data_IF_196334270649
#
_entry.id   IF_196334270649
#
_cell.length_a   1.000
_cell.length_b   1.000
_cell.length_c   1.000
_cell.angle_alpha   90.00
_cell.angle_beta   90.00
_cell.angle_gamma   90.00
#
_symmetry.space_group_name_H-M   'P 1'
#
loop_
_entity.id
_entity.type
_entity.pdbx_description
1 polymer ?
#
# COMPACT_ATOMS: atom_id res chain seq x y z
N UNK A 1 -8.72 21.00 19.83
CA UNK A 1 -8.84 19.41 20.31
C UNK A 1 -7.54 18.89 19.32
N UNK A 2 -6.50 18.27 19.65
CA UNK A 2 -5.78 17.58 18.78
C UNK A 2 -6.51 16.67 17.57
N UNK A 3 -6.45 16.10 16.45
CA UNK A 3 -7.39 15.47 16.07
C UNK A 3 -6.88 14.17 16.63
N UNK A 4 -7.84 12.94 15.93
CA UNK A 4 -7.14 11.85 16.61
C UNK A 4 -6.95 11.06 15.17
N UNK A 5 -5.84 10.89 15.32
CA UNK A 5 -5.40 9.88 13.71
C UNK A 5 -5.25 8.11 14.86
N UNK A 6 -5.30 8.11 13.81
CA UNK A 6 -5.67 6.18 14.07
C UNK A 6 -5.72 5.51 12.42
N UNK A 7 -4.50 4.40 12.67
CA UNK A 7 -4.53 3.20 11.90
C UNK A 7 -5.07 1.86 12.23
N UNK A 8 -5.60 1.50 11.83
CA UNK A 8 -6.28 -0.01 12.34
C UNK A 8 -6.55 -0.73 11.44
N UNK A 9 -6.40 -2.29 11.83
CA UNK A 9 -6.24 -3.72 11.25
C UNK A 9 -8.02 -3.65 10.61
N UNK A 10 -8.00 -3.73 9.36
CA UNK A 10 -9.42 -4.21 8.84
C UNK A 10 -9.51 -5.36 8.86
N UNK A 11 -11.11 -5.71 8.81
CA UNK A 11 -12.08 -7.44 9.25
C UNK A 11 -12.52 -7.20 7.40
N UNK A 12 -13.03 -8.59 7.47
CA UNK A 12 -14.02 -8.82 6.55
C UNK A 12 -15.43 -8.18 5.79
N UNK A 13 -15.22 -6.97 7.44
CA UNK A 13 -16.47 -6.61 7.54
C UNK A 13 -16.65 -4.81 7.14
N UNK A 14 -15.06 -4.44 6.57
CA UNK A 14 -14.70 -3.08 6.15
C UNK A 14 -14.55 -3.31 4.32
N UNK A 15 -14.76 -4.46 4.02
CA UNK A 15 -14.38 -4.72 2.84
C UNK A 15 -15.11 -3.87 2.13
N UNK A 16 -16.65 -2.79 2.01
CA UNK A 16 -17.40 -1.38 1.37
C UNK A 16 -16.26 -0.65 1.85
N UNK A 17 -15.80 0.01 2.85
CA UNK A 17 -15.01 0.99 2.98
C UNK A 17 -13.70 1.14 2.27
N UNK A 18 -13.35 -0.13 2.19
CA UNK A 18 -12.10 -0.23 1.31
C UNK A 18 -12.63 0.21 -0.18
N UNK A 19 -13.15 -0.77 -0.83
CA UNK A 19 -13.80 -0.16 -1.91
C UNK A 19 -14.51 1.16 -2.38
N UNK A 20 -15.14 1.92 -1.52
CA UNK A 20 -15.41 3.50 -1.40
C UNK A 20 -14.11 4.36 -1.52
N UNK A 21 -12.90 3.73 -0.55
CA UNK A 21 -11.55 4.42 -0.45
C UNK A 21 -11.11 4.10 -2.05
N UNK A 22 -11.28 3.07 -2.31
CA UNK A 22 -10.55 3.24 -3.49
C UNK A 22 -10.61 3.59 -5.10
N UNK A 23 -12.47 3.42 -5.28
CA UNK A 23 -12.99 3.93 -6.01
C UNK A 23 -12.19 5.87 -6.37
N UNK A 24 -12.25 5.78 -5.12
CA UNK A 24 -11.54 7.63 -5.50
C UNK A 24 -10.67 7.72 -6.04
N UNK A 25 -9.61 6.63 -4.97
CA UNK A 25 -8.30 6.98 -4.68
C UNK A 25 -7.52 6.53 -6.39
N UNK A 26 -8.05 5.31 -6.51
CA UNK A 26 -7.21 4.71 -7.80
C UNK A 26 -7.77 5.48 -9.59
N UNK A 27 -8.67 5.83 -9.00
CA UNK A 27 -9.03 6.32 -10.42
C UNK A 27 -8.22 8.20 -10.42
N UNK A 28 -7.95 8.58 -8.91
CA UNK A 28 -7.25 9.84 -9.14
C UNK A 28 -5.76 9.92 -9.59
N UNK A 29 -5.54 8.37 -8.88
CA UNK A 29 -3.76 8.32 -9.36
C UNK A 29 -3.92 8.28 -10.69
N UNK A 30 -4.57 7.29 -11.19
CA UNK A 30 -4.19 6.78 -12.74
C UNK A 30 -4.94 7.26 -13.93
N UNK A 31 -5.95 8.54 -13.79
CA UNK A 31 -6.24 8.96 -15.01
C UNK A 31 -5.67 9.67 -15.65
N UNK A 32 -4.28 10.15 -15.40
CA UNK A 32 -3.60 10.71 -16.95
C UNK A 32 -2.66 9.57 -17.30
N UNK A 33 -2.24 8.22 -16.76
CA UNK A 33 -1.09 7.09 -16.93
C UNK A 33 -1.71 6.09 -17.31
N UNK A 34 -3.22 6.11 -17.19
CA UNK A 34 -3.75 4.49 -18.00
C UNK A 34 -5.15 4.74 -18.64
N UNK A 35 -5.55 3.73 -19.59
CA UNK A 35 -6.95 4.15 -19.95
C UNK A 35 -8.13 4.12 -19.21
N UNK A 36 -9.09 5.03 -19.45
CA UNK A 36 -10.51 4.33 -18.06
C UNK A 36 -10.84 2.88 -18.71
N UNK A 37 -10.92 2.47 -19.95
CA UNK A 37 -10.90 0.83 -19.42
C UNK A 37 -10.10 0.17 -18.52
N UNK A 38 -9.22 0.47 -19.09
CA UNK A 38 -7.65 -0.58 -18.58
C UNK A 38 -8.25 -0.17 -16.31
N UNK A 39 -8.28 1.15 -15.97
CA UNK A 39 -8.68 1.36 -14.64
C UNK A 39 -9.88 0.92 -14.70
N UNK A 40 -10.86 0.46 -14.91
CA UNK A 40 -11.92 -0.31 -15.13
C UNK A 40 -11.93 -1.18 -14.66
N UNK A 41 -11.18 -2.01 -15.34
CA UNK A 41 -10.57 -3.46 -15.41
C UNK A 41 -9.95 -3.98 -14.32
N UNK A 42 -9.06 -3.39 -13.91
CA UNK A 42 -7.82 -3.46 -12.34
C UNK A 42 -9.00 -3.08 -11.37
N UNK A 43 -9.84 -1.86 -11.17
CA UNK A 43 -10.94 -1.67 -9.95
C UNK A 43 -12.06 -3.12 -9.73
N UNK A 44 -12.44 -3.78 -11.18
CA UNK A 44 -13.05 -5.02 -11.11
C UNK A 44 -12.20 -6.06 -10.21
N UNK A 45 -11.18 -6.38 -11.02
CA UNK A 45 -9.99 -7.06 -10.82
C UNK A 45 -9.84 -6.89 -9.54
N UNK A 46 -9.28 -5.63 -8.48
CA UNK A 46 -8.41 -6.01 -7.48
C UNK A 46 -9.27 -5.20 -6.52
N UNK A 47 -10.42 -5.08 -6.49
CA UNK A 47 -11.33 -4.17 -5.81
C UNK A 47 -12.76 -4.69 -5.53
N UNK A 48 -12.97 -5.69 -6.42
CA UNK A 48 -14.27 -6.05 -6.18
C UNK A 48 -14.66 -6.94 -4.92
N UNK A 49 -15.73 -6.70 -4.43
CA UNK A 49 -15.93 -7.51 -2.93
C UNK A 49 -15.32 -9.28 -2.47
N UNK A 50 -15.33 -9.60 -3.88
CA UNK A 50 -15.09 -11.04 -4.08
C UNK A 50 -13.19 -11.62 -3.92
N UNK A 51 -12.74 -10.42 -4.88
CA UNK A 51 -11.05 -10.20 -4.82
C UNK A 51 -10.89 -9.49 -3.39
N UNK A 52 -11.46 -8.65 -3.16
CA UNK A 52 -10.74 -8.15 -1.36
C UNK A 52 -11.02 -9.43 -0.44
N UNK A 53 -11.95 -10.33 -0.48
CA UNK A 53 -12.47 -10.91 0.52
C UNK A 53 -11.50 -12.00 0.25
N UNK A 54 -10.99 -12.65 -0.90
CA UNK A 54 -9.85 -13.97 -1.44
C UNK A 54 -8.45 -13.00 -1.11
N UNK A 55 -8.48 -11.70 -1.49
CA UNK A 55 -6.81 -11.15 -1.22
C UNK A 55 -6.61 -11.10 0.85
N UNK A 56 -7.92 -10.92 1.88
CA UNK A 56 -7.65 -10.95 3.36
C UNK A 56 -7.79 -12.41 3.76
N UNK A 57 -8.58 -13.78 3.06
CA UNK A 57 -8.62 -14.63 3.68
C UNK A 57 -7.69 -16.09 3.20
N UNK A 58 -7.40 -15.82 1.63
CA UNK A 58 -6.49 -16.74 0.60
C UNK A 58 -5.24 -16.46 0.85
N UNK A 59 -5.04 -15.26 -0.04
CA UNK A 59 -3.83 -14.37 -0.45
C UNK A 59 -2.61 -13.79 0.54
N UNK A 60 -3.46 -13.65 2.05
CA UNK A 60 -2.71 -13.49 2.84
C UNK A 60 -2.22 -11.91 3.31
N UNK A 61 -3.35 -10.90 2.48
CA UNK A 61 -3.18 -9.77 2.66
C UNK A 61 -3.42 -9.13 4.06
N UNK A 62 -2.44 -8.14 4.58
CA UNK A 62 -2.85 -7.25 5.64
C UNK A 62 -3.34 -5.60 5.61
N UNK A 63 -5.11 -5.98 5.57
CA UNK A 63 -5.24 -4.45 5.38
C UNK A 63 -5.03 -3.68 6.39
N UNK A 64 -5.01 -2.37 6.51
CA UNK A 64 -4.95 -1.15 7.49
C UNK A 64 -5.74 0.05 6.86
N UNK A 65 -6.54 0.50 7.71
CA UNK A 65 -7.59 1.76 7.28
C UNK A 65 -6.70 2.81 8.38
N UNK A 66 -6.94 4.30 7.38
CA UNK A 66 -6.22 5.05 8.38
C UNK A 66 -7.49 6.05 8.39
N UNK A 67 -7.68 6.76 9.96
CA UNK A 67 -8.75 7.23 9.96
C UNK A 67 -8.36 8.64 11.01
N UNK A 68 -9.18 9.85 10.24
CA UNK A 68 -8.75 11.04 11.10
C UNK A 68 -10.43 11.34 11.36
N UNK A 69 -10.68 11.79 12.89
CA UNK A 69 -11.49 12.01 13.59
C UNK A 69 -12.52 11.06 13.43
N UNK A 70 -11.98 10.05 13.05
CA UNK A 70 -13.21 8.32 12.94
C UNK A 70 -13.53 8.50 11.37
N UNK A 71 -12.94 9.26 10.59
CA UNK A 71 -13.57 8.88 9.45
C UNK A 71 -12.27 8.39 8.24
N UNK A 72 -12.69 7.26 7.65
CA UNK A 72 -12.09 6.71 6.86
C UNK A 72 -11.37 7.42 5.79
N UNK A 73 -10.08 7.97 5.62
CA UNK A 73 -9.34 8.90 4.59
C UNK A 73 -8.18 7.66 3.49
N UNK A 74 -7.71 6.95 4.14
CA UNK A 74 -6.68 6.08 3.31
C UNK A 74 -6.92 4.42 3.80
N UNK A 75 -5.88 3.81 2.96
CA UNK A 75 -5.97 2.44 3.37
C UNK A 75 -4.63 1.77 3.06
N UNK A 76 -3.85 0.94 3.37
CA UNK A 76 -2.57 0.43 3.06
C UNK A 76 -2.92 -1.29 3.14
N UNK A 77 -2.00 -1.92 2.15
CA UNK A 77 -1.77 -3.39 2.03
C UNK A 77 -0.65 -3.93 2.22
N UNK A 78 -0.39 -5.11 3.23
CA UNK A 78 1.15 -5.72 3.42
C UNK A 78 0.63 -7.36 3.02
N UNK A 79 1.60 -7.74 2.40
CA UNK A 79 1.39 -9.13 2.29
C UNK A 79 3.08 -9.62 2.18
N UNK A 80 2.97 -10.72 3.11
CA UNK A 80 4.15 -11.69 3.30
C UNK A 80 4.83 -12.39 1.89
N UNK A 81 5.65 -12.52 1.31
CA UNK A 81 6.03 -13.22 -0.22
C UNK A 81 7.06 -13.97 -0.09
N UNK A 82 7.20 -14.98 1.00
CA UNK A 82 8.40 -15.84 1.31
C UNK A 82 8.75 -15.44 2.59
N UNK A 83 10.24 -16.07 2.75
CA UNK A 83 11.01 -16.24 4.27
C UNK A 83 10.68 -14.66 5.03
N UNK A 84 11.26 -13.91 3.90
CA UNK A 84 12.31 -12.77 4.15
C UNK A 84 11.65 -11.43 3.72
N UNK A 85 10.71 -11.36 3.33
CA UNK A 85 10.10 -10.51 1.54
C UNK A 85 8.97 -10.18 2.08
N UNK A 86 8.82 -9.08 2.39
CA UNK A 86 7.30 -8.35 2.40
C UNK A 86 6.77 -7.82 1.07
N UNK A 87 5.49 -7.69 0.53
CA UNK A 87 5.23 -6.83 -0.30
C UNK A 87 4.24 -5.62 0.34
N UNK A 88 4.49 -4.25 0.25
CA UNK A 88 3.37 -3.39 0.54
C UNK A 88 3.02 -2.95 -0.98
N UNK A 89 1.84 -3.52 -1.19
CA UNK A 89 0.39 -4.19 -1.84
C UNK A 89 -0.30 -2.53 -2.60
N UNK A 90 -0.19 -1.77 -1.62
CA UNK A 90 -1.52 -1.12 -1.71
C UNK A 90 -1.25 0.06 -0.08
N UNK A 91 -0.93 1.79 -1.02
CA UNK A 91 -0.75 2.46 -0.26
C UNK A 91 -1.45 3.88 -0.88
N UNK A 92 -2.68 4.05 -0.47
CA UNK A 92 -3.43 5.34 -1.04
C UNK A 92 -4.13 6.04 -0.03
N UNK A 93 -4.23 7.15 -0.30
CA UNK A 93 -4.81 8.19 0.22
C UNK A 93 -5.76 9.53 -0.03
N UNK A 94 -7.16 9.91 0.44
CA UNK A 94 -7.96 10.60 -0.40
C UNK A 94 -7.41 11.91 -1.01
N UNK A 95 -7.84 12.38 -2.39
CA UNK A 95 -7.14 13.65 -2.26
C UNK A 95 -6.88 14.90 -1.56
N UNK A 96 -8.13 14.97 -1.06
CA UNK A 96 -8.10 16.20 0.34
C UNK A 96 -7.41 15.94 1.48
N UNK A 97 -6.74 14.71 2.03
CA UNK A 97 -5.70 14.76 2.83
C UNK A 97 -4.55 14.29 2.60
N UNK A 98 -4.19 14.45 1.20
CA UNK A 98 -3.07 14.44 0.78
C UNK A 98 -1.91 15.55 1.17
N UNK A 99 -0.56 15.20 0.94
CA UNK A 99 0.15 16.73 2.06
C UNK A 99 0.32 16.67 3.18
N UNK A 100 -0.69 16.26 3.90
CA UNK A 100 -0.69 16.60 5.69
C UNK A 100 0.38 15.03 6.20
N UNK A 101 1.09 14.77 5.81
CA UNK A 101 1.80 13.54 6.35
C UNK A 101 1.48 12.20 6.49
N UNK A 102 -0.21 11.89 5.88
CA UNK A 102 -0.55 10.85 6.05
C UNK A 102 0.19 9.51 5.52
N UNK A 103 0.83 9.85 4.34
CA UNK A 103 1.77 9.28 3.62
C UNK A 103 3.05 8.13 4.39
N UNK A 104 3.59 9.17 4.80
CA UNK A 104 4.74 8.94 5.82
C UNK A 104 4.27 8.16 6.86
N UNK A 105 3.48 8.42 7.79
CA UNK A 105 2.53 7.68 9.10
C UNK A 105 2.25 6.48 8.65
N UNK A 106 1.22 6.27 7.70
CA UNK A 106 0.74 4.85 6.94
C UNK A 106 1.90 3.92 6.55
N UNK A 107 3.30 4.39 5.38
CA UNK A 107 4.51 4.11 5.45
C UNK A 107 5.15 3.49 6.64
N UNK A 108 5.53 3.98 7.69
CA UNK A 108 6.03 4.08 8.89
C UNK A 108 5.04 2.58 9.84
N UNK A 109 3.60 2.95 9.46
CA UNK A 109 3.05 1.99 10.08
C UNK A 109 3.28 0.38 9.53
N UNK A 110 3.31 0.40 8.13
CA UNK A 110 3.73 -0.79 7.51
C UNK A 110 4.57 -1.45 7.63
N UNK A 111 5.77 -0.64 8.26
CA UNK A 111 7.13 -1.42 8.02
C UNK A 111 7.66 -1.51 9.91
N UNK A 112 6.17 -0.75 10.72
CA UNK A 112 6.49 -1.21 12.08
C UNK A 112 5.71 -2.61 12.12
N UNK A 113 4.70 -3.00 11.53
CA UNK A 113 3.64 -4.05 11.87
C UNK A 113 4.61 -5.01 11.16
N UNK A 114 5.82 -5.52 9.65
CA UNK A 114 6.58 -6.04 9.22
C UNK A 114 6.91 -6.45 10.25
N UNK A 115 7.88 -5.14 11.13
CA UNK A 115 9.15 -5.64 11.84
C UNK A 115 8.27 -6.60 13.05
N UNK A 116 7.27 -6.42 13.92
CA UNK A 116 6.84 -7.66 14.73
C UNK A 116 6.28 -8.58 14.02
N UNK A 117 5.83 -8.57 12.86
CA UNK A 117 5.78 -9.75 12.40
C UNK A 117 6.35 -11.02 12.02
N UNK A 118 7.88 -10.32 11.79
CA UNK A 118 9.37 -10.89 11.73
C UNK A 118 9.83 -10.26 12.11
N UNK A 119 10.68 -10.69 13.41
CA UNK A 119 11.43 -9.94 13.92
C UNK A 119 12.91 -9.92 13.65
N UNK A 120 13.79 -11.09 12.48
CA UNK A 120 14.54 -10.72 11.98
C UNK A 120 15.07 -9.91 10.47
N UNK A 121 16.15 -9.64 10.18
CA UNK A 121 16.34 -8.68 9.06
C UNK A 121 15.23 -9.31 7.99
N UNK A 122 14.80 -8.41 7.20
CA UNK A 122 13.99 -8.21 5.75
C UNK A 122 13.72 -7.23 4.89
N UNK A 123 13.14 -7.78 3.70
CA UNK A 123 12.99 -6.47 3.10
C UNK A 123 11.53 -6.21 2.78
N UNK A 124 11.17 -5.29 2.53
CA UNK A 124 9.90 -4.96 2.34
C UNK A 124 9.91 -4.24 0.32
N UNK A 125 9.44 -4.69 -0.72
CA UNK A 125 9.33 -4.39 -1.89
C UNK A 125 8.03 -3.45 -2.37
N UNK A 126 8.01 -2.96 -3.13
CA UNK A 126 6.23 -2.49 -3.74
C UNK A 126 6.71 -2.26 -5.74
N UNK A 127 5.64 -1.91 -5.94
CA UNK A 127 5.28 -2.04 -7.57
C UNK A 127 5.01 -0.39 -7.72
N UNK A 128 5.86 0.59 -8.09
CA UNK A 128 5.22 1.81 -8.74
C UNK A 128 5.40 1.85 -9.88
N UNK A 129 4.06 2.16 -10.80
CA UNK A 129 4.06 2.79 -12.21
C UNK A 129 5.10 3.56 -12.00
N UNK A 130 6.00 3.78 -13.60
CA UNK A 130 7.12 4.75 -14.11
C UNK A 130 6.54 5.89 -13.88
N UNK A 131 5.29 6.36 -14.60
CA UNK A 131 4.91 8.10 -14.76
C UNK A 131 3.77 7.93 -13.44
N UNK A 132 3.79 7.59 -11.90
CA UNK A 132 3.48 7.63 -10.83
C UNK A 132 4.30 9.09 -9.87
N UNK A 133 3.56 9.99 -9.85
CA UNK A 133 4.27 10.61 -8.97
C UNK A 133 4.69 10.22 -7.23
N UNK A 134 4.28 8.92 -6.82
CA UNK A 134 4.34 8.65 -5.48
C UNK A 134 5.83 7.95 -5.34
N UNK A 135 6.01 7.79 -6.98
CA UNK A 135 7.71 7.18 -6.90
C UNK A 135 9.08 7.98 -5.84
N UNK A 136 8.59 9.65 -6.05
CA UNK A 136 9.40 10.29 -5.16
C UNK A 136 9.54 10.60 -3.52
N UNK A 137 8.14 10.19 -3.15
CA UNK A 137 7.32 9.75 -2.11
C UNK A 137 8.34 8.18 -1.40
N UNK A 138 8.27 7.32 -2.42
CA UNK A 138 9.16 6.22 -2.29
C UNK A 138 10.81 6.28 -1.97
N UNK A 139 10.95 7.45 -2.81
CA UNK A 139 12.52 7.66 -2.56
C UNK A 139 12.44 8.06 -1.54
N UNK A 140 12.26 9.38 -1.04
CA UNK A 140 12.03 9.94 0.28
C UNK A 140 12.11 9.16 1.34
N UNK A 141 11.58 8.31 1.84
CA UNK A 141 11.13 6.82 2.48
C UNK A 141 12.43 5.96 2.51
N UNK A 142 13.27 6.39 2.14
CA UNK A 142 14.81 5.37 1.75
C UNK A 142 14.53 4.20 0.88
N UNK A 143 13.43 3.75 -0.03
CA UNK A 143 13.35 2.78 -1.60
C UNK A 143 14.08 3.32 -2.21
N UNK A 144 15.03 2.38 -2.79
CA UNK A 144 15.84 2.06 -4.32
C UNK A 144 15.29 1.48 -4.91
N UNK A 145 15.09 1.61 -6.33
CA UNK A 145 14.94 0.83 -7.33
C UNK A 145 15.84 -0.09 -7.21
N UNK A 146 15.10 -1.67 -7.37
CA UNK A 146 15.81 -2.86 -7.58
C UNK A 146 15.17 -3.81 -8.50
N UNK A 147 14.16 -3.43 -9.33
CA UNK A 147 14.27 -4.39 -10.97
C UNK A 147 13.21 -2.99 -11.52
N UNK A 148 12.77 -3.54 -12.90
CA UNK A 148 11.71 -3.12 -13.72
C UNK A 148 10.82 -4.29 -14.66
N UNK A 149 9.96 -3.40 -14.78
CA UNK A 149 9.25 -4.87 -16.01
C UNK A 149 8.24 -4.28 -16.37
N UNK A 150 7.73 -4.43 -17.82
CA UNK A 150 6.38 -4.23 -18.31
C UNK A 150 5.61 -5.67 -17.76
N UNK A 151 4.59 -5.75 -16.47
CA UNK A 151 3.80 -7.08 -15.95
C UNK A 151 2.96 -6.96 -16.18
N UNK A 152 2.06 -8.16 -17.68
CA UNK A 152 0.65 -8.62 -17.79
C UNK A 152 0.01 -8.54 -16.64
N UNK A 153 -0.96 -8.07 -16.99
CA UNK A 153 -2.12 -7.90 -15.42
C UNK A 153 -3.60 -8.78 -16.11
N UNK A 154 -3.50 -9.18 -17.57
CA UNK A 154 -4.80 -9.52 -17.73
C UNK A 154 -5.45 -8.92 -19.19
N UNK A 155 -6.19 -9.48 -19.69
CA UNK A 155 -7.67 -8.73 -20.74
C UNK A 155 -6.14 -8.06 -21.37
N UNK A 156 -5.34 -8.50 -22.04
CA UNK A 156 -4.01 -7.14 -23.15
C UNK A 156 -3.38 -6.23 -22.43
N UNK A 157 -3.85 -5.97 -20.35
CA UNK A 157 -3.16 -4.60 -19.99
C UNK A 157 -2.35 -5.33 -19.68
N UNK A 158 -1.29 -4.23 -19.26
CA UNK A 158 0.20 -3.88 -18.85
C UNK A 158 0.24 -3.02 -17.82
N UNK A 159 1.06 -3.09 -16.34
CA UNK A 159 1.66 -2.23 -15.67
C UNK A 159 2.95 -2.23 -16.20
N UNK A 160 3.49 -0.86 -16.14
CA UNK A 160 5.33 -0.70 -16.37
C UNK A 160 5.60 0.14 -15.53
N UNK A 161 6.00 -0.76 -14.44
CA UNK A 161 7.10 -0.43 -12.89
C UNK A 161 7.91 -0.55 -12.82
N UNK A 162 8.49 0.00 -11.20
CA UNK A 162 9.61 0.02 -11.29
C UNK A 162 9.22 -0.94 -9.99
N UNK A 163 10.12 -2.14 -9.44
CA UNK A 163 10.00 -2.46 -7.99
C UNK A 163 10.67 -1.91 -7.52
N UNK A 164 10.48 -1.36 -6.34
CA UNK A 164 11.36 -0.30 -5.35
C UNK A 164 11.64 -1.17 -3.93
N UNK A 165 12.56 -1.35 -2.73
CA UNK A 165 12.83 -2.43 -2.13
C UNK A 165 13.66 -1.12 -1.12
N UNK A 166 13.09 -1.36 0.11
CA UNK A 166 13.39 -1.01 1.46
C UNK A 166 14.03 -2.34 2.36
N UNK A 167 15.50 -2.32 2.70
CA UNK A 167 15.58 -3.33 4.04
C UNK A 167 15.49 -3.19 5.24
N UNK A 168 14.71 -3.83 5.89
CA UNK A 168 14.16 -3.56 7.35
C UNK A 168 14.89 -4.76 8.20
N UNK A 169 16.35 -3.40 8.73
CA UNK A 169 17.20 -3.92 10.03
C UNK A 169 15.87 -3.71 11.31
N UNK A 170 16.60 -4.38 12.46
CA UNK A 170 15.99 -4.08 13.49
C UNK A 170 17.29 -3.56 14.17
N UNK A 171 16.77 -2.51 14.53
CA UNK A 171 18.16 -1.44 14.95
C UNK A 171 18.20 -2.58 16.64
N UNK A 172 19.42 -2.36 16.90
CA UNK A 172 19.72 -3.03 18.45
C UNK A 172 19.34 -2.05 19.13
N UNK A 173 19.08 -1.75 20.10
CA UNK A 173 18.39 -1.35 21.45
C UNK A 173 19.62 -1.39 21.89
N UNK A 174 21.03 -0.43 21.73
CA UNK A 174 22.00 -0.85 22.58
C UNK A 174 21.43 -0.02 24.49
N UNK A 175 21.38 -1.20 25.03
CA UNK A 175 21.15 -0.48 26.27
C UNK A 175 21.78 0.89 26.97
N UNK A 176 21.31 1.36 27.20
CA UNK A 176 21.97 2.73 28.24
C UNK A 176 23.40 2.18 29.03
N UNK A 177 24.36 2.52 28.61
CA UNK A 177 25.67 2.19 29.55
C UNK A 177 25.46 3.28 31.20
#
# INVERSE_FOLDING_TARGET
>A
MLSAHNIRKVSITDISTIRDLAAITFPHTYSTILSSEQIAYMMEWMYSEQSLRRQMTEEGHIYFIALQDNIPMGYLSIQPEGKDVFHLQKLYILPDYQGLGWGKRMFLHATNVIKELHPAPCRMLLNVNRHNRALHFYQKMGMTKVSEGDFAIGNGYYMNDYIMGLEINHSQCNPPL
#
